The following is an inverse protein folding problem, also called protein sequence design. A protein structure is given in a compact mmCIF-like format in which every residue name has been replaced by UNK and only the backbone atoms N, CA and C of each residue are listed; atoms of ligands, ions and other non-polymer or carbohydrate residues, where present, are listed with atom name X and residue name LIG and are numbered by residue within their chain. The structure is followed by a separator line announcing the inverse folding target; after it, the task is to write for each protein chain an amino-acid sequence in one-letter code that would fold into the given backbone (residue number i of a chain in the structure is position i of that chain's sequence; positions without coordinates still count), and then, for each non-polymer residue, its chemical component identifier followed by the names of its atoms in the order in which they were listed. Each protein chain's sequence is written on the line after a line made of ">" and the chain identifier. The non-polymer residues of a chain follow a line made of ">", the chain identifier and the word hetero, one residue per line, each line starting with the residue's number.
data_IF_747932944718
#
_entry.id   IF_747932944718
#
_cell.length_a   1.000
_cell.length_b   1.000
_cell.length_c   1.000
_cell.angle_alpha   90.00
_cell.angle_beta   90.00
_cell.angle_gamma   90.00
#
_symmetry.space_group_name_H-M   'P 1'
#
loop_
_entity.id
_entity.type
_entity.pdbx_description
1 polymer ?
#
# COMPACT_ATOMS: atom_id res chain seq x y z
N UNK A 1 6.73 7.40 -62.78
CA UNK A 1 7.22 7.99 -62.16
C UNK A 1 6.21 8.03 -60.59
N UNK A 2 5.83 6.99 -59.77
CA UNK A 2 4.82 7.03 -58.81
C UNK A 2 5.00 8.35 -57.85
N UNK A 3 3.76 8.33 -57.02
CA UNK A 3 2.98 9.38 -56.39
C UNK A 3 3.60 9.13 -55.28
N UNK A 4 4.48 8.63 -54.77
CA UNK A 4 5.47 7.93 -53.61
C UNK A 4 5.31 8.93 -52.17
N UNK A 5 5.65 10.29 -52.51
CA UNK A 5 6.17 11.34 -51.56
C UNK A 5 5.07 11.54 -50.57
N UNK A 6 3.62 11.61 -51.16
CA UNK A 6 2.81 11.91 -49.96
C UNK A 6 2.51 10.27 -49.23
N UNK A 7 2.79 9.20 -49.22
CA UNK A 7 2.30 8.39 -48.49
C UNK A 7 3.84 8.18 -47.70
N UNK A 8 5.08 8.28 -48.35
CA UNK A 8 5.87 8.87 -47.70
C UNK A 8 6.00 9.54 -46.29
N UNK A 9 5.14 10.60 -46.16
CA UNK A 9 4.77 11.64 -45.57
C UNK A 9 4.05 11.27 -44.46
N UNK A 10 2.93 10.74 -45.01
CA UNK A 10 1.81 10.13 -44.31
C UNK A 10 2.22 8.87 -43.13
N UNK A 11 3.12 7.81 -43.76
CA UNK A 11 4.27 6.75 -43.18
C UNK A 11 4.64 7.09 -41.92
N UNK A 12 5.79 8.53 -41.85
CA UNK A 12 6.61 8.65 -41.28
C UNK A 12 5.92 9.91 -40.07
N UNK A 13 4.35 10.34 -40.37
CA UNK A 13 3.96 11.08 -39.57
C UNK A 13 2.68 10.57 -38.28
N UNK A 14 2.68 9.11 -38.78
CA UNK A 14 1.49 8.36 -38.29
C UNK A 14 2.40 7.34 -36.82
N UNK A 15 3.30 7.04 -36.92
CA UNK A 15 3.92 6.71 -35.82
C UNK A 15 4.13 7.70 -34.53
N UNK A 16 4.41 9.04 -35.08
CA UNK A 16 4.96 10.16 -34.90
C UNK A 16 4.10 10.65 -33.26
N UNK A 17 2.88 10.36 -33.94
CA UNK A 17 1.71 11.29 -34.11
C UNK A 17 1.15 10.24 -32.35
N UNK A 18 1.22 8.91 -32.64
CA UNK A 18 1.64 7.76 -31.77
C UNK A 18 2.09 7.60 -30.54
N UNK A 19 3.47 8.42 -30.70
CA UNK A 19 4.77 8.62 -29.81
C UNK A 19 4.16 9.40 -28.65
N UNK A 20 3.36 10.92 -29.37
CA UNK A 20 3.09 11.86 -28.96
C UNK A 20 1.96 12.05 -27.77
N UNK A 21 1.20 10.77 -27.73
CA UNK A 21 0.07 10.40 -26.72
C UNK A 21 -0.18 9.64 -25.75
N UNK A 22 1.08 9.88 -24.83
CA UNK A 22 1.19 9.22 -23.64
C UNK A 22 0.39 9.91 -22.51
N UNK A 23 -0.08 11.00 -22.42
CA UNK A 23 -0.70 12.20 -21.71
C UNK A 23 -1.72 11.76 -21.12
N UNK A 24 -2.51 11.14 -21.43
CA UNK A 24 -3.98 10.87 -21.53
C UNK A 24 -4.52 9.99 -20.41
N UNK A 25 -3.86 8.97 -20.20
CA UNK A 25 -3.94 8.20 -18.90
C UNK A 25 -3.56 8.93 -17.66
N UNK A 26 -4.62 9.86 -16.87
CA UNK A 26 -4.58 9.53 -15.49
C UNK A 26 -5.02 8.95 -15.03
N UNK A 27 -4.35 7.85 -14.78
CA UNK A 27 -4.74 7.39 -13.60
C UNK A 27 -5.55 8.30 -12.08
N UNK A 28 -6.89 8.42 -11.99
CA UNK A 28 -6.97 8.38 -11.28
C UNK A 28 -7.04 7.28 -9.82
N UNK A 29 -6.26 7.62 -9.61
CA UNK A 29 -5.96 6.92 -8.29
C UNK A 29 -6.85 7.82 -7.12
N UNK A 30 -7.48 6.11 -6.48
CA UNK A 30 -8.35 6.51 -5.81
C UNK A 30 -7.60 7.07 -4.40
N UNK A 31 -7.75 8.46 -4.02
CA UNK A 31 -6.50 8.82 -2.79
C UNK A 31 -7.11 8.13 -1.50
N UNK A 32 -5.98 7.05 -1.48
CA UNK A 32 -6.52 6.21 -0.11
C UNK A 32 -6.96 7.00 0.57
N UNK A 33 -8.02 6.64 1.27
CA UNK A 33 -9.15 6.73 2.15
C UNK A 33 -8.40 6.92 3.64
N UNK A 34 -8.66 7.71 4.31
CA UNK A 34 -8.12 8.15 5.67
C UNK A 34 -8.27 7.11 6.45
N UNK A 35 -7.30 6.38 7.00
CA UNK A 35 -7.16 5.06 7.99
C UNK A 35 -8.45 5.32 9.35
N UNK A 36 -8.93 4.60 9.72
CA UNK A 36 -10.18 4.37 11.02
C UNK A 36 -8.36 4.37 11.74
N UNK A 37 -8.42 5.07 12.94
CA UNK A 37 -7.90 4.61 13.90
C UNK A 37 -8.33 3.92 15.47
N UNK A 38 -8.16 2.70 15.89
CA UNK A 38 -9.04 2.46 17.08
C UNK A 38 -8.43 2.63 17.84
N UNK A 39 -8.31 3.24 19.13
CA UNK A 39 -7.34 3.00 20.55
C UNK A 39 -8.16 1.72 21.68
N UNK A 40 -7.36 1.03 21.42
CA UNK A 40 -7.88 -0.34 22.80
C UNK A 40 -7.07 -0.15 23.79
N UNK A 41 -6.97 0.54 25.03
CA UNK A 41 -6.71 0.73 26.18
C UNK A 41 -7.60 -0.10 27.58
N UNK A 42 -6.42 -0.71 28.33
CA UNK A 42 -6.59 -2.07 29.43
C UNK A 42 -5.48 -1.94 30.62
N UNK A 43 -6.91 -1.07 31.44
CA UNK A 43 -6.43 -1.21 32.70
C UNK A 43 -5.53 -2.17 33.49
N UNK A 44 -4.67 -1.67 34.06
CA UNK A 44 -3.60 -2.38 34.83
C UNK A 44 -3.09 -3.33 34.07
N UNK A 45 -3.07 -3.72 33.18
CA UNK A 45 -1.96 -4.49 32.30
C UNK A 45 -0.59 -4.19 32.20
N UNK A 46 0.03 -5.27 33.23
CA UNK A 46 1.69 -5.72 32.90
C UNK A 46 2.13 -6.56 32.17
N UNK A 47 3.08 -5.74 31.58
CA UNK A 47 4.39 -6.54 30.37
C UNK A 47 3.90 -8.05 30.06
N UNK A 48 4.30 -8.71 31.42
CA UNK A 48 4.01 -10.16 31.47
C UNK A 48 2.68 -10.83 30.98
N UNK A 49 1.92 -9.87 31.09
CA UNK A 49 0.38 -10.57 30.73
C UNK A 49 -0.24 -11.61 29.75
N UNK A 50 0.74 -10.73 28.32
CA UNK A 50 0.06 -11.36 27.25
C UNK A 50 1.01 -12.45 26.52
N UNK A 51 0.43 -13.71 25.95
CA UNK A 51 1.37 -14.66 25.89
C UNK A 51 2.40 -14.16 24.66
N UNK A 52 2.02 -13.27 23.79
CA UNK A 52 3.26 -12.58 23.18
C UNK A 52 4.71 -11.91 23.52
N UNK A 53 4.47 -11.85 24.80
CA UNK A 53 5.75 -11.18 25.87
C UNK A 53 6.16 -12.34 26.81
N UNK A 54 5.60 -13.75 26.16
CA UNK A 54 6.18 -14.74 27.01
C UNK A 54 5.31 -15.51 28.03
N UNK A 55 3.89 -14.98 28.73
CA UNK A 55 3.54 -15.79 29.33
C UNK A 55 3.20 -16.99 28.86
N UNK A 56 3.51 -17.89 30.06
CA UNK A 56 3.07 -19.32 29.35
C UNK A 56 1.58 -19.89 29.94
N UNK A 57 1.06 -19.10 30.71
CA UNK A 57 -0.25 -19.96 31.65
C UNK A 57 -1.62 -19.11 31.06
N UNK A 58 -1.47 -17.90 30.07
CA UNK A 58 -2.43 -17.26 29.46
C UNK A 58 -2.66 -17.40 27.84
N UNK A 59 -3.37 -17.99 27.34
CA UNK A 59 -3.14 -17.50 25.91
C UNK A 59 -4.06 -16.54 25.51
N UNK A 60 -3.49 -15.44 24.86
CA UNK A 60 -4.29 -14.26 23.72
C UNK A 60 -4.43 -14.51 22.77
N UNK A 61 -4.87 -15.71 21.91
CA UNK A 61 -5.24 -15.77 20.13
C UNK A 61 -4.96 -14.13 19.24
N UNK A 62 -6.32 -13.51 19.95
CA UNK A 62 -6.48 -12.55 19.12
C UNK A 62 -5.43 -11.38 19.46
N UNK A 63 -4.50 -11.06 20.23
CA UNK A 63 -3.82 -9.90 20.53
C UNK A 63 -2.58 -10.60 20.25
N UNK A 64 -2.10 -11.71 20.18
CA UNK A 64 -1.08 -12.42 19.35
C UNK A 64 -0.44 -12.02 17.75
N UNK A 65 -2.20 -12.75 17.58
CA UNK A 65 -2.23 -12.25 15.90
C UNK A 65 -2.05 -10.73 15.28
N UNK A 66 -3.00 -10.02 16.21
CA UNK A 66 -2.03 -8.47 16.31
C UNK A 66 -0.79 -7.69 16.01
N UNK A 67 -0.20 -8.75 17.36
CA UNK A 67 1.47 -8.13 17.55
C UNK A 67 2.26 -9.30 16.07
N UNK A 68 1.80 -10.06 15.83
CA UNK A 68 2.25 -11.12 14.77
C UNK A 68 2.17 -10.17 13.02
N UNK A 69 0.86 -9.50 13.06
CA UNK A 69 0.58 -8.89 11.80
C UNK A 69 0.79 -7.47 11.89
N UNK A 70 1.45 -7.35 12.94
CA UNK A 70 1.42 -5.65 13.42
C UNK A 70 2.94 -5.56 13.82
N UNK A 71 2.89 -4.17 14.97
CA UNK A 71 4.06 -3.95 15.53
C UNK A 71 4.06 -4.53 16.85
N UNK A 72 5.20 -4.65 17.59
CA UNK A 72 4.68 -5.43 19.07
C UNK A 72 6.33 -4.60 19.35
N UNK A 73 6.01 -3.44 20.45
CA UNK A 73 7.19 -2.74 21.27
C UNK A 73 7.58 -3.91 22.86
N UNK A 74 8.75 -3.99 22.57
CA UNK A 74 8.82 -4.96 23.51
C UNK A 74 9.76 -3.91 24.64
N UNK A 75 10.05 -2.36 24.59
CA UNK A 75 10.67 -1.52 25.44
C UNK A 75 9.48 -0.27 25.48
N UNK A 76 8.60 -0.17 26.62
CA UNK A 76 7.55 0.77 26.29
C UNK A 76 7.81 0.93 27.96
N UNK A 77 7.42 2.46 28.20
CA UNK A 77 7.60 3.13 29.88
C UNK A 77 6.01 4.06 30.37
N UNK A 78 5.79 3.66 30.75
CA UNK A 78 4.03 4.38 31.84
C UNK A 78 5.05 5.38 32.89
#
# INVERSE_FOLDING_TARGET
>A
MKNYMPKLIFTLMLPAFMFMLPGLTSVHGQSPGKPNVIIIFIDDMGYGDLSCYGNKQVTTTNIDALAKRGTKFTRFYS
#
